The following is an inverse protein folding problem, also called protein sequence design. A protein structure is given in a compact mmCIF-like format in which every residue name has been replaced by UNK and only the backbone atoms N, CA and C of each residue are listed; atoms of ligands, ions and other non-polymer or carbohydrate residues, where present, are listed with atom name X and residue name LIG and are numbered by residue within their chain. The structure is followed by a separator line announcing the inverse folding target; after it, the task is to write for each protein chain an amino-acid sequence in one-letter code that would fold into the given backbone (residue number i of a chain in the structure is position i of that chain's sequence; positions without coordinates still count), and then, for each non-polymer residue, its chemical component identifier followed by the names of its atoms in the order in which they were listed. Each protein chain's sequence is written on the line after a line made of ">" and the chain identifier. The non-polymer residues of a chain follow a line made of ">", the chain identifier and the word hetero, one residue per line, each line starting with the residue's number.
data_IF_189793402689
#
_entry.id   IF_189793402689
#
_cell.length_a   1.000
_cell.length_b   1.000
_cell.length_c   1.000
_cell.angle_alpha   90.00
_cell.angle_beta   90.00
_cell.angle_gamma   90.00
#
_symmetry.space_group_name_H-M   'P 1'
#
loop_
_entity.id
_entity.type
_entity.pdbx_description
1 polymer ?
#
# COMPACT_ATOMS: atom_id res chain seq x y z
N UNK A 1 3.48 3.15 13.38
CA UNK A 1 1.85 4.12 12.98
C UNK A 1 1.47 4.97 14.40
N UNK A 2 0.53 3.97 15.31
CA UNK A 2 0.13 4.39 16.16
C UNK A 2 1.22 5.75 16.82
N UNK A 3 2.18 4.93 17.71
CA UNK A 3 3.22 5.50 18.22
C UNK A 3 3.36 6.77 17.67
N UNK A 4 3.66 7.77 16.35
CA UNK A 4 4.18 8.81 16.13
C UNK A 4 2.45 9.50 16.52
N UNK A 5 1.35 8.81 16.13
CA UNK A 5 -0.12 9.85 16.70
C UNK A 5 -0.34 10.07 17.75
N UNK A 6 0.59 9.42 18.89
CA UNK A 6 0.21 9.38 20.31
C UNK A 6 1.44 10.84 20.56
N UNK A 7 2.19 10.86 19.98
CA UNK A 7 3.53 11.51 20.40
C UNK A 7 2.91 12.89 19.34
N UNK A 8 2.39 13.16 18.56
CA UNK A 8 1.65 14.05 17.85
C UNK A 8 0.78 14.73 18.42
N UNK A 9 -0.29 13.93 19.19
CA UNK A 9 -1.31 14.58 20.38
C UNK A 9 -0.56 14.94 21.75
N UNK A 10 0.38 14.13 22.07
CA UNK A 10 0.56 14.05 23.39
C UNK A 10 1.72 15.78 23.28
N UNK A 11 2.63 15.95 22.32
CA UNK A 11 3.37 17.46 22.67
C UNK A 11 2.72 18.28 21.19
N UNK A 12 1.16 17.94 20.82
CA UNK A 12 0.08 19.31 19.88
C UNK A 12 1.33 19.33 18.93
N UNK A 13 1.78 19.01 18.19
CA UNK A 13 2.82 19.10 16.85
C UNK A 13 2.54 17.95 16.16
N UNK A 14 1.77 18.84 15.13
CA UNK A 14 1.41 18.15 13.83
C UNK A 14 2.24 17.25 13.15
N UNK A 15 3.74 18.06 12.81
CA UNK A 15 4.89 17.53 12.45
C UNK A 15 5.02 15.65 12.81
N UNK A 16 5.11 15.34 13.86
CA UNK A 16 5.29 13.74 14.12
C UNK A 16 4.63 12.97 13.50
N UNK A 17 3.04 13.78 12.63
CA UNK A 17 2.39 13.09 12.07
C UNK A 17 2.87 12.26 10.64
N UNK A 18 3.77 13.30 10.39
CA UNK A 18 5.05 12.67 9.26
C UNK A 18 5.86 11.41 9.36
N UNK A 19 5.95 11.20 10.48
CA UNK A 19 6.75 10.56 11.11
C UNK A 19 6.04 8.94 11.03
N UNK A 20 4.89 8.51 11.04
CA UNK A 20 3.78 7.65 10.64
C UNK A 20 3.95 6.89 9.03
N UNK A 21 3.79 7.77 8.10
CA UNK A 21 3.95 7.33 6.90
C UNK A 21 5.55 6.98 6.19
N UNK A 22 6.09 7.71 6.83
CA UNK A 22 7.68 7.69 6.59
C UNK A 22 8.34 6.24 7.34
N UNK A 23 7.62 6.34 8.36
CA UNK A 23 8.15 4.74 9.42
C UNK A 23 7.53 3.62 8.28
N UNK A 24 6.34 3.43 8.15
CA UNK A 24 5.34 2.89 7.58
C UNK A 24 5.70 2.35 6.50
N UNK A 25 6.52 3.09 5.37
CA UNK A 25 6.77 2.81 3.85
C UNK A 25 8.39 2.44 4.17
N UNK A 26 9.26 2.97 5.48
CA UNK A 26 10.63 2.63 5.53
C UNK A 26 10.78 1.06 6.28
N UNK A 27 9.79 0.69 6.90
CA UNK A 27 9.81 -0.49 6.85
C UNK A 27 9.14 -1.71 5.83
N UNK A 28 8.38 -1.59 5.35
CA UNK A 28 7.27 -2.00 3.93
C UNK A 28 8.93 -2.00 2.85
N UNK A 29 9.16 -1.22 2.57
CA UNK A 29 10.85 -1.04 1.88
C UNK A 29 11.80 -1.88 2.43
N UNK A 30 12.25 -2.28 3.15
CA UNK A 30 12.75 -2.97 4.21
C UNK A 30 12.58 -4.69 3.99
N UNK A 31 11.43 -4.99 4.11
CA UNK A 31 10.33 -5.70 3.78
C UNK A 31 10.66 -6.46 2.22
N UNK A 32 10.42 -5.84 1.41
CA UNK A 32 10.40 -5.84 -0.05
C UNK A 32 11.79 -6.40 -0.30
N UNK A 33 12.45 -5.21 0.08
CA UNK A 33 13.91 -5.27 -0.71
C UNK A 33 14.95 -6.61 0.09
N UNK A 34 14.86 -6.58 1.63
CA UNK A 34 15.85 -7.18 2.04
C UNK A 34 15.46 -8.45 2.64
N UNK A 35 14.13 -9.12 3.01
CA UNK A 35 13.34 -10.19 3.40
C UNK A 35 12.88 -10.72 1.77
N UNK A 36 11.66 -10.62 1.04
CA UNK A 36 11.17 -10.62 -0.07
C UNK A 36 12.35 -10.58 -1.89
N UNK A 37 13.28 -9.60 -1.30
CA UNK A 37 14.02 -9.61 -2.50
C UNK A 37 13.29 -9.12 -3.84
N UNK A 38 12.20 -8.53 -3.87
CA UNK A 38 11.38 -8.06 -5.10
C UNK A 38 11.95 -6.47 -5.41
N UNK A 39 11.84 -6.27 -6.04
CA UNK A 39 11.78 -4.92 -6.54
C UNK A 39 10.53 -4.08 -7.20
N UNK A 40 10.11 -3.29 -5.75
CA UNK A 40 8.64 -3.12 -6.17
C UNK A 40 8.20 -2.46 -7.40
N UNK A 41 6.98 -2.86 -8.14
CA UNK A 41 6.48 -2.37 -9.45
C UNK A 41 6.65 -0.72 -9.91
N UNK A 42 6.13 0.20 -8.99
CA UNK A 42 6.45 1.08 -9.10
C UNK A 42 7.85 1.92 -9.35
N UNK A 43 8.95 1.60 -9.26
CA UNK A 43 10.03 1.52 -9.91
C UNK A 43 9.93 1.35 -11.35
N UNK A 44 9.67 0.30 -11.36
CA UNK A 44 9.65 -0.06 -13.14
C UNK A 44 8.06 0.93 -14.02
N UNK A 45 6.75 0.91 -13.60
CA UNK A 45 5.87 1.56 -14.32
C UNK A 45 5.00 2.34 -12.86
N UNK A 46 5.20 3.48 -12.48
CA UNK A 46 5.01 3.87 -11.40
C UNK A 46 3.79 4.71 -11.58
N UNK A 47 3.15 4.93 -12.66
CA UNK A 47 1.84 5.49 -13.25
C UNK A 47 1.14 3.95 -13.69
N UNK A 48 1.34 3.07 -14.01
CA UNK A 48 1.34 1.80 -14.25
C UNK A 48 0.55 0.72 -13.21
N UNK A 49 1.18 0.99 -11.93
CA UNK A 49 1.03 0.64 -10.59
C UNK A 49 0.20 1.13 -9.79
N UNK A 50 -0.14 2.11 -9.92
CA UNK A 50 -1.05 3.09 -9.39
C UNK A 50 -2.27 2.96 -9.80
N UNK A 51 -2.49 3.44 -11.29
CA UNK A 51 -3.45 2.81 -11.72
C UNK A 51 -4.29 1.68 -11.74
N UNK A 52 -3.41 0.50 -11.52
CA UNK A 52 -3.72 -0.80 -11.31
C UNK A 52 -4.31 -1.10 -9.80
N UNK A 53 -3.80 -0.17 -8.72
CA UNK A 53 -4.24 -0.20 -7.84
C UNK A 53 -5.25 0.34 -7.46
N UNK A 54 -5.80 1.41 -7.79
CA UNK A 54 -6.95 1.98 -7.89
C UNK A 54 -8.02 1.50 -8.27
N UNK A 55 -7.84 1.12 -9.49
CA UNK A 55 -8.98 -0.23 -10.08
C UNK A 55 -9.49 -1.23 -9.54
N UNK A 56 -8.08 -1.87 -8.77
CA UNK A 56 -8.25 -3.28 -8.14
C UNK A 56 -9.43 -2.67 -6.87
N UNK A 57 -8.97 -1.65 -5.95
CA UNK A 57 -9.58 -1.26 -4.82
C UNK A 57 -10.83 -1.07 -5.42
N UNK A 58 -11.56 -0.23 -6.52
CA UNK A 58 -12.47 0.04 -6.84
C UNK A 58 -13.47 -1.05 -7.11
N UNK A 59 -12.98 -1.97 -7.71
CA UNK A 59 -13.36 -3.73 -7.70
C UNK A 59 -13.58 -4.03 -6.42
N UNK A 60 -12.65 -4.06 -5.50
CA UNK A 60 -13.14 -4.76 -4.49
C UNK A 60 -14.43 -3.91 -3.91
N UNK A 61 -14.03 -2.73 -3.33
CA UNK A 61 -15.13 -1.92 -3.14
C UNK A 61 -17.00 -1.89 -3.79
N UNK A 62 -16.66 -2.08 -4.49
CA UNK A 62 -17.96 -2.60 -5.47
C UNK A 62 -18.52 -4.24 -6.11
N UNK A 63 -17.27 -4.86 -4.87
CA UNK A 63 -17.73 -6.29 -4.80
C UNK A 63 -17.73 -7.01 -6.03
N UNK A 64 -16.82 -6.49 -7.12
CA UNK A 64 -17.10 -6.66 -8.13
C UNK A 64 -15.87 -7.49 -8.60
N UNK A 65 -14.59 -7.39 -7.90
CA UNK A 65 -13.37 -7.98 -8.05
C UNK A 65 -13.07 -9.67 -8.56
N UNK A 66 -14.03 -10.46 -7.40
CA UNK A 66 -14.16 -11.31 -8.12
C UNK A 66 -14.72 -11.81 -9.48
N UNK A 67 -15.66 -10.90 -9.87
CA UNK A 67 -16.45 -11.38 -11.22
C UNK A 67 -15.05 -11.24 -11.97
N UNK A 68 -14.51 -10.29 -12.03
CA UNK A 68 -13.21 -9.73 -13.31
C UNK A 68 -11.97 -10.56 -12.96
N UNK A 69 -11.51 -11.23 -11.93
CA UNK A 69 -10.87 -12.43 -12.03
C UNK A 69 -11.21 -13.49 -12.72
N UNK A 70 -12.84 -14.01 -12.38
CA UNK A 70 -13.05 -14.99 -13.01
C UNK A 70 -13.20 -14.76 -14.73
N UNK A 71 -13.86 -13.45 -15.41
CA UNK A 71 -13.37 -13.26 -16.55
C UNK A 71 -12.28 -13.07 -16.65
N UNK A 72 -10.81 -12.99 -16.33
CA UNK A 72 -9.77 -13.23 -17.06
C UNK A 72 -9.49 -14.79 -16.72
N UNK A 73 -10.03 -15.35 -16.22
CA UNK A 73 -9.99 -16.92 -16.08
C UNK A 73 -9.17 -17.30 -14.93
N UNK A 74 -8.80 -16.44 -13.59
CA UNK A 74 -7.91 -16.12 -12.71
C UNK A 74 -8.82 -17.31 -11.84
N UNK A 75 -9.19 -18.16 -11.75
CA UNK A 75 -10.00 -18.88 -10.54
C UNK A 75 -8.79 -18.81 -9.38
N UNK A 76 -9.44 -18.37 -8.12
CA UNK A 76 -9.05 -18.67 -6.97
C UNK A 76 -9.56 -20.33 -6.83
N UNK A 77 -8.54 -21.29 -6.73
CA UNK A 77 -9.01 -22.68 -6.26
C UNK A 77 -9.05 -22.26 -4.64
#
# INVERSE_FOLDING_TARGET
>A
MFLFVIIAIATRNAWWLLGAPIAAYALAWFSHFFIEGNNPATFGHPFGSLRADFRMYRLMLTGQLGRELERMGISEE
#
